data_IF_735150783018
#
_entry.id   IF_735150783018
#
_cell.length_a   1.000
_cell.length_b   1.000
_cell.length_c   1.000
_cell.angle_alpha   90.00
_cell.angle_beta   90.00
_cell.angle_gamma   90.00
#
_symmetry.space_group_name_H-M   'P 1'
#
loop_
_entity.id
_entity.type
_entity.pdbx_description
1 polymer ?
#
# COMPACT_ATOMS: atom_id res chain seq x y z
N UNK A 1 5.04 8.51 -10.38
CA UNK A 1 4.31 7.73 -10.43
C UNK A 1 2.64 7.60 -11.27
N UNK A 2 1.80 6.64 -12.02
CA UNK A 2 0.54 6.86 -12.14
C UNK A 2 -0.21 5.86 -11.39
N UNK A 3 -1.17 6.44 -11.27
CA UNK A 3 -2.71 5.89 -10.29
C UNK A 3 -2.34 4.71 -10.65
N UNK A 4 -2.39 3.30 -11.51
CA UNK A 4 -2.24 2.44 -11.69
C UNK A 4 -1.01 1.69 -11.19
N UNK A 5 0.12 2.54 -11.35
CA UNK A 5 1.02 2.11 -10.73
C UNK A 5 1.08 2.18 -9.12
N UNK A 6 0.55 3.33 -8.50
CA UNK A 6 0.16 3.13 -7.24
C UNK A 6 -0.84 1.90 -6.70
N UNK A 7 -1.52 1.63 -7.38
CA UNK A 7 -2.77 0.43 -6.94
C UNK A 7 -2.06 -0.82 -6.88
N UNK A 8 -1.18 -0.69 -8.07
CA UNK A 8 0.07 -2.50 -8.02
C UNK A 8 0.79 -2.23 -6.78
N UNK A 9 1.73 -1.07 -6.19
CA UNK A 9 2.43 -1.01 -5.79
C UNK A 9 1.75 -1.15 -4.18
N UNK A 10 0.87 -0.77 -3.91
CA UNK A 10 0.07 -0.73 -2.59
C UNK A 10 -0.61 -2.38 -2.36
N UNK A 11 -0.86 -2.97 -3.53
CA UNK A 11 -1.56 -4.13 -3.71
C UNK A 11 -0.47 -5.28 -3.39
N UNK A 12 0.75 -5.30 -3.94
CA UNK A 12 2.24 -5.53 -3.66
C UNK A 12 2.24 -5.47 -2.05
N UNK A 13 2.41 -3.94 -1.60
CA UNK A 13 3.00 -4.12 -0.24
C UNK A 13 2.11 -4.70 0.61
N UNK A 14 0.82 -4.79 0.28
CA UNK A 14 -0.50 -5.38 1.04
C UNK A 14 -0.61 -7.11 0.83
N UNK A 15 0.00 -7.59 -0.01
CA UNK A 15 0.05 -8.92 -0.34
C UNK A 15 1.78 -9.58 0.16
N UNK A 16 2.46 -8.64 0.66
CA UNK A 16 4.11 -9.26 1.27
C UNK A 16 3.79 -9.41 2.42
N UNK A 17 4.57 -10.90 2.42
CA UNK A 17 4.69 -11.38 4.04
C UNK A 17 5.26 -10.62 4.84
N UNK A 18 4.41 -10.71 5.98
CA UNK A 18 4.99 -10.13 7.02
C UNK A 18 5.75 -10.56 8.12
N UNK A 19 6.40 -10.02 7.87
CA UNK A 19 8.28 -10.41 9.06
C UNK A 19 8.45 -9.99 10.40
N UNK A 20 7.39 -9.06 10.57
CA UNK A 20 7.85 -8.55 12.18
C UNK A 20 6.50 -7.71 12.38
N UNK A 21 6.15 -7.14 13.25
CA UNK A 21 5.08 -6.56 13.66
C UNK A 21 5.31 -4.89 13.08
N UNK A 22 6.49 -4.39 13.24
CA UNK A 22 7.28 -3.58 13.07
C UNK A 22 7.32 -3.49 11.00
N UNK A 23 7.48 -4.22 10.45
CA UNK A 23 8.00 -4.12 9.02
C UNK A 23 6.30 -4.53 8.91
N UNK A 24 4.90 -4.62 9.50
CA UNK A 24 3.64 -4.60 9.13
C UNK A 24 3.08 -3.14 9.47
N UNK A 25 3.76 -2.41 10.49
CA UNK A 25 3.19 -0.91 10.31
C UNK A 25 3.98 0.03 9.33
N UNK A 26 5.18 -0.64 9.39
CA UNK A 26 6.15 0.17 7.79
C UNK A 26 5.35 0.21 6.78
N UNK A 27 4.69 -1.06 6.24
CA UNK A 27 3.88 -1.37 5.28
C UNK A 27 2.71 -0.48 5.46
N UNK A 28 2.20 -0.75 6.01
CA UNK A 28 0.95 0.26 6.04
C UNK A 28 1.20 1.33 6.01
N UNK A 29 2.19 1.92 6.99
CA UNK A 29 2.14 3.41 6.80
C UNK A 29 2.52 4.04 5.50
N UNK A 30 3.64 3.22 4.36
CA UNK A 30 3.54 3.08 3.10
C UNK A 30 2.65 2.75 2.37
N UNK A 31 1.46 2.34 2.63
CA UNK A 31 0.20 1.97 1.59
C UNK A 31 -0.80 3.44 1.88
N UNK A 32 -0.88 3.17 3.31
CA UNK A 32 -1.77 4.46 3.52
C UNK A 32 -1.23 5.90 2.82
N UNK A 33 0.13 6.02 2.92
CA UNK A 33 0.78 7.41 1.85
C UNK A 33 0.73 6.96 0.26
N UNK A 34 0.86 5.86 -0.50
CA UNK A 34 0.46 5.98 -1.49
C UNK A 34 -1.25 6.25 -1.43
N UNK A 35 -2.10 5.99 -1.01
CA UNK A 35 -3.07 5.80 -0.93
C UNK A 35 -3.64 7.72 -1.12
N UNK A 36 -3.36 8.11 0.07
CA UNK A 36 -3.68 9.62 -0.07
C UNK A 36 -2.75 9.99 -0.82
N UNK A 37 -1.73 9.78 -1.72
CA UNK A 37 -1.16 10.55 -2.60
C UNK A 37 -1.48 10.65 -4.01
N UNK A 38 -2.38 9.67 -4.18
CA UNK A 38 -3.37 9.12 -5.38
C UNK A 38 -4.28 9.75 -5.47
N UNK A 39 -5.44 9.73 -3.79
CA UNK A 39 -6.90 9.75 -3.42
C UNK A 39 -7.27 8.67 -3.99
N UNK A 40 -6.78 7.60 -3.00
CA UNK A 40 -7.16 5.82 -3.58
C UNK A 40 -7.85 5.38 -1.93
N UNK A 41 -8.37 4.43 -1.93
CA UNK A 41 -9.14 3.67 -1.09
C UNK A 41 -8.68 2.58 -0.95
N UNK A 42 -8.52 1.45 0.01
CA UNK A 42 -8.06 0.31 0.23
C UNK A 42 -9.00 -0.59 -0.60
N UNK A 43 -10.38 -0.09 -1.08
CA UNK A 43 -11.09 -0.63 -1.89
C UNK A 43 -10.59 -0.67 -3.27
N UNK A 44 -9.47 0.43 -3.99
CA UNK A 44 -8.97 0.00 -4.69
C UNK A 44 -7.93 -0.60 -5.02
N UNK A 45 -7.54 -1.03 -4.03
CA UNK A 45 -6.53 -2.21 -4.05
C UNK A 45 -6.53 -3.22 -3.70
N UNK A 46 -8.02 -3.86 -3.34
CA UNK A 46 -8.63 -5.33 -2.98
C UNK A 46 -8.37 -5.81 -4.29
#
# INVERSE_FOLDING_TARGET
MNKEQAIREAKTLAKATLKSRKDAEEKHKRINQVLKEFNLTWFDIE
#
